data_IF_918784080454
#
_entry.id   IF_918784080454
#
_cell.length_a   1.000
_cell.length_b   1.000
_cell.length_c   1.000
_cell.angle_alpha   90.00
_cell.angle_beta   90.00
_cell.angle_gamma   90.00
#
_symmetry.space_group_name_H-M   'P 1'
#
loop_
_entity.id
_entity.type
_entity.pdbx_description
1 polymer ?
#
# COMPACT_ATOMS: atom_id res chain seq x y z
N UNK A 1 -68.30 8.86 -1.03
CA UNK A 1 -66.89 9.86 -1.02
C UNK A 1 -66.14 9.89 0.28
N UNK A 2 -64.88 9.72 -0.76
CA UNK A 2 -63.72 9.68 -0.33
C UNK A 2 -62.65 9.46 0.85
N UNK A 3 -61.83 8.21 0.74
CA UNK A 3 -60.64 7.80 0.75
C UNK A 3 -59.69 8.36 1.32
N UNK A 4 -59.17 7.91 2.51
CA UNK A 4 -57.75 8.27 3.19
C UNK A 4 -57.07 6.52 3.24
N UNK A 5 -56.00 6.29 1.91
CA UNK A 5 -55.59 5.60 2.75
C UNK A 5 -54.29 5.63 3.31
N UNK A 6 -53.84 5.14 4.18
CA UNK A 6 -52.56 5.07 5.48
C UNK A 6 -52.03 4.40 5.08
N UNK A 7 -50.84 4.20 4.52
CA UNK A 7 -49.89 3.87 3.76
C UNK A 7 -49.03 2.81 4.42
N UNK A 8 -49.37 1.70 4.32
CA UNK A 8 -48.48 0.94 4.52
C UNK A 8 -46.56 0.44 4.71
N UNK A 9 -46.06 0.75 5.48
CA UNK A 9 -44.73 1.05 5.75
C UNK A 9 -44.46 -0.82 6.26
N UNK A 10 -43.73 -1.34 4.69
CA UNK A 10 -43.45 -2.65 4.74
C UNK A 10 -41.32 -2.42 5.12
N UNK A 11 -40.93 -2.32 5.93
CA UNK A 11 -39.66 -2.30 6.66
C UNK A 11 -38.89 -3.39 5.97
N UNK A 12 -37.62 -3.21 4.89
CA UNK A 12 -37.42 -3.96 4.37
C UNK A 12 -35.73 -3.82 4.87
N UNK A 13 -35.53 -4.65 5.94
CA UNK A 13 -34.11 -4.94 6.23
C UNK A 13 -33.40 -5.59 5.03
N UNK A 14 -32.64 -4.72 4.77
CA UNK A 14 -31.51 -4.86 3.36
C UNK A 14 -30.41 -5.08 4.12
N UNK A 15 -29.94 -6.09 4.72
CA UNK A 15 -28.73 -6.78 5.12
C UNK A 15 -27.50 -6.65 3.72
N UNK A 16 -26.89 -6.15 4.11
CA UNK A 16 -25.70 -5.04 3.18
C UNK A 16 -24.76 -6.81 3.50
N UNK A 17 -25.35 -7.93 2.83
CA UNK A 17 -24.04 -9.14 2.94
C UNK A 17 -22.70 -8.21 2.11
N UNK A 18 -22.02 -7.98 2.59
CA UNK A 18 -20.43 -7.32 2.28
C UNK A 18 -20.09 -8.31 1.22
N UNK A 19 -20.19 -8.33 0.09
CA UNK A 19 -19.55 -8.87 -1.72
C UNK A 19 -18.03 -9.22 -1.23
N UNK A 20 -17.88 -10.03 -0.80
CA UNK A 20 -16.72 -10.53 -0.48
C UNK A 20 -16.45 -10.89 -1.95
N UNK A 21 -16.28 -10.76 -3.22
CA UNK A 21 -15.71 -11.15 -4.01
C UNK A 21 -14.73 -12.47 -4.32
N UNK A 22 -15.25 -13.55 -4.00
CA UNK A 22 -14.54 -14.90 -3.73
C UNK A 22 -13.57 -14.68 -4.83
N UNK A 23 -11.67 -14.58 -4.88
CA UNK A 23 -10.96 -14.84 -5.51
C UNK A 23 -11.16 -16.34 -5.70
N UNK A 24 -11.98 -16.37 -6.98
CA UNK A 24 -11.93 -18.09 -7.86
C UNK A 24 -10.51 -17.56 -8.65
N UNK A 25 -10.11 -18.46 -9.06
CA UNK A 25 -9.43 -18.79 -10.20
C UNK A 25 -10.14 -18.45 -11.29
N UNK A 26 -9.28 -17.99 -12.10
CA UNK A 26 -9.15 -17.28 -13.67
C UNK A 26 -10.30 -18.12 -14.08
N UNK A 27 -11.51 -17.62 -14.61
CA UNK A 27 -12.50 -18.39 -15.22
C UNK A 27 -12.42 -18.35 -16.17
N UNK A 28 -11.56 -19.51 -17.14
CA UNK A 28 -10.97 -19.95 -18.70
C UNK A 28 -12.18 -19.72 -19.37
N UNK A 29 -13.60 -19.69 -18.75
CA UNK A 29 -14.66 -19.88 -20.09
C UNK A 29 -15.13 -18.32 -20.01
N UNK A 30 -14.47 -17.38 -19.69
CA UNK A 30 -14.87 -16.17 -19.50
C UNK A 30 -13.84 -14.65 -19.90
N UNK A 31 -12.34 -15.44 -20.34
CA UNK A 31 -11.31 -15.11 -19.89
C UNK A 31 -11.49 -13.68 -21.04
N UNK A 32 -11.31 -12.66 -21.20
CA UNK A 32 -11.38 -11.47 -22.03
C UNK A 32 -9.95 -10.78 -22.48
N UNK A 33 -9.21 -10.20 -21.09
CA UNK A 33 -7.95 -9.82 -21.09
C UNK A 33 -6.80 -10.56 -21.89
N UNK A 34 -5.56 -9.93 -22.61
CA UNK A 34 -4.63 -10.66 -22.95
C UNK A 34 -3.93 -11.43 -21.70
N UNK A 35 -3.62 -11.10 -20.53
CA UNK A 35 -3.21 -11.77 -19.44
C UNK A 35 -4.25 -13.07 -18.99
N UNK A 36 -5.63 -12.96 -19.01
CA UNK A 36 -6.67 -13.98 -18.93
C UNK A 36 -6.27 -14.86 -19.75
N UNK A 37 -6.13 -14.79 -21.33
CA UNK A 37 -5.80 -15.79 -22.38
C UNK A 37 -4.50 -16.31 -21.55
N UNK A 38 -3.61 -15.58 -21.36
CA UNK A 38 -2.20 -16.27 -21.57
C UNK A 38 -2.47 -16.77 -20.37
N UNK A 39 -2.94 -16.74 -19.14
CA UNK A 39 -3.05 -17.81 -18.28
C UNK A 39 -3.47 -18.98 -18.55
N UNK A 40 -4.91 -18.73 -19.21
CA UNK A 40 -6.02 -19.78 -19.54
C UNK A 40 -5.40 -20.67 -20.95
N UNK A 41 -4.59 -20.31 -21.73
CA UNK A 41 -3.96 -20.74 -22.47
C UNK A 41 -2.72 -22.20 -22.41
N UNK A 42 -2.17 -21.99 -20.90
CA UNK A 42 -1.24 -23.14 -20.34
C UNK A 42 -1.79 -23.83 -18.90
N UNK A 43 -2.18 -24.89 -19.46
CA UNK A 43 -2.25 -26.28 -18.02
C UNK A 43 -1.35 -25.70 -16.86
N UNK A 44 0.22 -25.41 -17.22
CA UNK A 44 0.91 -25.24 -15.84
C UNK A 44 0.24 -23.78 -15.40
N UNK A 45 0.13 -22.62 -16.23
CA UNK A 45 -0.45 -21.16 -15.56
C UNK A 45 -1.87 -21.63 -14.92
N UNK A 46 -2.56 -21.87 -15.23
CA UNK A 46 -3.77 -22.90 -14.49
C UNK A 46 -3.84 -23.28 -13.28
N UNK A 47 -2.87 -23.96 -13.51
CA UNK A 47 -2.29 -24.66 -12.27
C UNK A 47 -1.48 -23.99 -11.23
N UNK A 48 -0.78 -23.14 -11.28
CA UNK A 48 -0.14 -21.88 -10.66
C UNK A 48 -1.28 -20.92 -10.08
N UNK A 49 -2.27 -20.55 -10.93
CA UNK A 49 -2.99 -19.55 -10.30
C UNK A 49 -3.90 -20.47 -9.63
N UNK A 50 -4.74 -21.51 -9.93
CA UNK A 50 -5.65 -22.40 -8.80
C UNK A 50 -4.94 -22.63 -7.31
N UNK A 51 -3.20 -22.97 -7.07
CA UNK A 51 -2.76 -23.13 -5.78
C UNK A 51 -2.58 -21.45 -5.70
N UNK A 52 -2.41 -20.47 -6.04
CA UNK A 52 -2.31 -19.04 -5.83
C UNK A 52 -3.52 -18.68 -5.01
N UNK A 53 -4.91 -19.26 -5.99
CA UNK A 53 -5.91 -18.79 -5.40
C UNK A 53 -6.40 -19.89 -3.46
N UNK A 54 -5.82 -21.15 -4.03
CA UNK A 54 -6.16 -21.82 -2.51
C UNK A 54 -5.04 -21.05 -1.24
N UNK A 55 -3.94 -21.16 -1.74
CA UNK A 55 -3.26 -19.95 -0.73
C UNK A 55 -4.00 -18.82 0.00
N UNK A 56 -4.39 -18.14 -1.20
CA UNK A 56 -4.84 -16.75 -0.80
C UNK A 56 -6.39 -16.82 0.02
N UNK A 57 -6.91 -18.07 -0.10
CA UNK A 57 -8.72 -18.51 0.64
C UNK A 57 -7.61 -18.82 1.74
N UNK A 58 -6.77 -19.38 1.99
CA UNK A 58 -6.53 -20.32 3.47
C UNK A 58 -5.84 -18.52 4.35
N UNK A 59 -5.12 -17.89 3.50
CA UNK A 59 -4.79 -16.68 4.07
C UNK A 59 -5.52 -15.83 4.56
N UNK A 60 -6.83 -15.49 3.87
CA UNK A 60 -7.76 -14.84 4.38
C UNK A 60 -8.82 -15.25 5.42
N UNK A 61 -8.57 -16.64 5.57
CA UNK A 61 -8.87 -17.56 6.92
C UNK A 61 -8.12 -17.66 8.26
N UNK A 62 -6.88 -16.81 7.78
CA UNK A 62 -6.44 -17.26 8.99
C UNK A 62 -6.03 -15.29 9.45
N UNK A 63 -6.50 -14.82 8.92
CA UNK A 63 -7.23 -13.06 9.32
C UNK A 63 -7.93 -12.98 10.60
N UNK A 64 -6.69 -12.44 11.41
CA UNK A 64 -7.77 -12.28 13.01
C UNK A 64 -8.85 -11.56 13.19
N UNK A 65 -8.94 -10.36 11.95
CA UNK A 65 -9.62 -9.54 11.95
C UNK A 65 -10.61 -9.09 10.55
N UNK A 66 -11.44 -8.59 10.50
CA UNK A 66 -11.89 -7.76 9.51
C UNK A 66 -10.88 -6.27 8.99
N UNK A 67 -10.57 -5.76 9.81
CA UNK A 67 -9.25 -4.48 9.26
C UNK A 67 -8.25 -5.29 8.47
N UNK A 68 -7.48 -6.54 8.70
CA UNK A 68 -6.70 -7.32 8.40
C UNK A 68 -7.21 -8.21 7.12
N UNK A 69 -8.06 -8.48 7.18
CA UNK A 69 -8.93 -9.33 6.01
C UNK A 69 -8.75 -8.62 4.99
N UNK A 70 -9.34 -7.21 5.29
CA UNK A 70 -9.76 -6.44 4.06
C UNK A 70 -8.79 -5.56 3.59
N UNK A 71 -7.20 -5.56 4.25
CA UNK A 71 -6.29 -5.21 3.80
C UNK A 71 -5.51 -6.45 2.92
N UNK A 72 -5.93 -7.37 3.28
CA UNK A 72 -5.32 -8.84 2.65
C UNK A 72 -6.06 -8.50 0.86
N UNK A 73 -7.50 -8.20 1.38
CA UNK A 73 -8.41 -8.14 0.09
C UNK A 73 -8.10 -6.97 -0.93
N UNK A 74 -7.45 -5.86 -0.41
CA UNK A 74 -6.76 -5.01 -0.93
C UNK A 74 -5.42 -5.04 -1.40
N UNK A 75 -4.53 -5.74 -0.85
CA UNK A 75 -3.13 -5.88 -1.46
C UNK A 75 -3.14 -7.31 -2.55
N UNK A 76 -4.22 -7.96 -2.44
CA UNK A 76 -4.29 -8.68 -2.93
C UNK A 76 -4.72 -8.39 -4.91
N UNK A 77 -6.15 -7.55 -4.67
CA UNK A 77 -6.27 -6.70 -6.05
C UNK A 77 -5.57 -5.78 -6.37
N UNK A 78 -3.84 -5.36 -5.56
CA UNK A 78 -3.55 -4.17 -6.08
C UNK A 78 -2.27 -5.43 -6.59
N UNK A 79 -1.83 -6.15 -6.75
CA UNK A 79 -0.87 -7.45 -7.22
C UNK A 79 -1.48 -8.11 -8.46
N UNK A 80 -3.24 -8.27 -8.41
CA UNK A 80 -3.39 -8.59 -9.53
C UNK A 80 -3.51 -7.63 -10.57
N UNK A 81 -4.08 -6.33 -10.07
CA UNK A 81 -3.76 -4.91 -11.07
C UNK A 81 -2.35 -5.05 -11.93
N UNK A 82 -1.77 -4.82 -11.14
CA UNK A 82 0.14 -5.14 -11.36
C UNK A 82 0.84 -5.95 -11.92
N UNK A 83 -0.06 -7.32 -11.96
CA UNK A 83 0.06 -8.11 -12.95
C UNK A 83 -0.45 -8.46 -14.26
N UNK A 84 -1.26 -8.21 -14.14
CA UNK A 84 -2.16 -7.46 -15.56
C UNK A 84 -1.65 -6.94 -15.88
N UNK A 85 -1.38 -5.94 -15.99
CA UNK A 85 -1.12 -4.53 -16.63
C UNK A 85 0.65 -4.72 -17.23
N UNK A 86 1.50 -5.95 -16.09
CA UNK A 86 2.68 -6.09 -16.56
C UNK A 86 2.32 -7.11 -17.90
N UNK A 87 2.07 -8.28 -17.72
CA UNK A 87 1.21 -8.95 -18.84
C UNK A 87 0.72 -8.38 -19.82
N UNK A 88 -0.23 -7.64 -19.94
CA UNK A 88 -0.48 -7.10 -21.06
C UNK A 88 0.40 -6.37 -22.23
N UNK A 89 1.46 -5.15 -21.25
CA UNK A 89 2.59 -4.72 -21.72
C UNK A 89 2.92 -5.49 -22.59
N UNK A 90 3.77 -6.55 -21.88
CA UNK A 90 4.63 -7.94 -22.27
C UNK A 90 3.73 -8.75 -23.26
N UNK A 91 2.56 -8.87 -23.41
CA UNK A 91 2.16 -9.31 -24.74
C UNK A 91 1.66 -8.16 -25.77
N UNK A 92 1.69 -7.28 -25.42
CA UNK A 92 1.35 -6.17 -26.72
C UNK A 92 2.70 -6.13 -27.51
N UNK A 93 3.99 -5.89 -26.45
CA UNK A 93 5.18 -5.39 -27.12
C UNK A 93 6.13 -6.91 -26.81
N UNK A 94 6.37 -7.61 -27.50
CA UNK A 94 6.74 -8.74 -27.57
C UNK A 94 8.68 -8.13 -27.27
N UNK A 95 9.05 -7.72 -27.97
CA UNK A 95 10.37 -7.04 -28.08
C UNK A 95 10.85 -6.24 -26.28
N UNK A 96 9.58 -6.53 -25.66
CA UNK A 96 10.18 -5.59 -24.16
C UNK A 96 10.36 -7.31 -23.29
N UNK A 97 9.96 -8.47 -23.45
CA UNK A 97 10.28 -9.47 -23.09
C UNK A 97 12.03 -9.57 -23.06
N UNK A 98 11.73 -10.39 -21.85
CA UNK A 98 13.30 -10.10 -21.65
C UNK A 98 14.11 -11.43 -22.04
N UNK A 99 15.11 -11.35 -22.75
CA UNK A 99 15.74 -12.00 -23.94
C UNK A 99 15.93 -13.80 -22.90
N UNK A 100 15.71 -15.07 -23.78
CA UNK A 100 15.72 -16.11 -23.10
C UNK A 100 14.57 -16.24 -21.89
N UNK A 101 13.48 -15.26 -21.80
CA UNK A 101 12.37 -15.56 -21.00
C UNK A 101 11.13 -15.37 -22.01
N UNK A 102 10.11 -16.60 -21.68
CA UNK A 102 8.77 -16.29 -22.26
C UNK A 102 7.67 -15.56 -21.64
N UNK A 103 6.70 -15.39 -22.25
CA UNK A 103 5.22 -14.26 -21.11
C UNK A 103 5.19 -15.44 -20.17
N UNK A 104 5.47 -16.56 -20.97
CA UNK A 104 4.12 -17.78 -19.61
C UNK A 104 5.09 -17.99 -18.13
N UNK A 105 6.28 -17.99 -18.84
CA UNK A 105 7.50 -17.96 -18.07
C UNK A 105 7.50 -16.99 -16.89
N UNK A 106 7.16 -15.87 -17.14
CA UNK A 106 7.61 -14.59 -16.66
C UNK A 106 6.14 -14.84 -15.63
N UNK A 107 4.73 -14.72 -16.36
CA UNK A 107 3.62 -15.10 -15.41
C UNK A 107 3.52 -16.70 -14.37
N UNK A 108 4.47 -16.91 -14.72
CA UNK A 108 4.77 -18.37 -14.00
C UNK A 108 5.57 -17.95 -12.76
N UNK A 109 6.55 -17.27 -13.12
CA UNK A 109 7.32 -16.56 -11.73
C UNK A 109 6.34 -15.52 -10.94
N UNK A 110 5.85 -14.86 -11.56
CA UNK A 110 4.94 -13.92 -10.78
C UNK A 110 3.65 -14.83 -9.89
N UNK A 111 3.11 -15.54 -10.41
CA UNK A 111 2.19 -16.17 -9.64
C UNK A 111 3.00 -17.13 -8.35
N UNK A 112 4.10 -17.56 -8.46
CA UNK A 112 4.53 -18.25 -7.91
C UNK A 112 4.92 -17.63 -6.64
N UNK A 113 5.93 -16.38 -6.76
CA UNK A 113 6.46 -15.65 -6.07
C UNK A 113 5.38 -15.08 -4.85
N UNK A 114 4.35 -14.48 -5.51
CA UNK A 114 2.87 -13.60 -4.79
C UNK A 114 2.49 -15.27 -4.14
N UNK A 115 2.62 -16.43 -4.59
CA UNK A 115 2.03 -17.64 -3.96
C UNK A 115 3.04 -17.82 -2.20
N UNK A 116 4.30 -17.39 -2.45
CA UNK A 116 5.23 -17.65 -2.02
C UNK A 116 5.44 -16.62 -0.31
N UNK A 117 4.76 -15.44 -1.25
CA UNK A 117 4.62 -14.38 -0.21
C UNK A 117 3.35 -14.55 0.76
N UNK A 118 2.62 -14.97 0.16
CA UNK A 118 1.05 -15.33 1.10
C UNK A 118 1.09 -16.40 1.43
N UNK A 119 1.77 -17.52 1.08
CA UNK A 119 1.97 -18.77 1.91
C UNK A 119 3.31 -18.54 3.22
N UNK A 120 3.77 -17.42 3.32
CA UNK A 120 4.59 -17.02 4.65
C UNK A 120 5.91 -17.76 4.29
N UNK A 121 6.52 -17.93 3.40
CA UNK A 121 8.00 -18.39 2.92
C UNK A 121 9.00 -17.28 2.95
N UNK A 122 10.08 -17.52 3.88
CA UNK A 122 11.18 -16.49 4.37
C UNK A 122 11.07 -15.16 4.56
N UNK A 123 9.97 -14.72 4.80
CA UNK A 123 10.14 -13.11 5.19
C UNK A 123 9.02 -13.24 6.02
N UNK A 124 8.72 -11.65 6.85
CA UNK A 124 7.33 -11.70 7.77
C UNK A 124 6.67 -12.02 7.03
N UNK A 125 4.86 -12.54 7.38
CA UNK A 125 3.87 -12.60 6.68
C UNK A 125 3.22 -11.47 6.88
N UNK A 126 2.55 -10.91 5.51
CA UNK A 126 1.79 -9.61 5.73
C UNK A 126 0.91 -9.44 6.75
N UNK A 127 0.11 -10.21 7.53
CA UNK A 127 -0.65 -10.50 9.09
C UNK A 127 0.43 -10.09 9.94
N UNK A 128 1.58 -10.38 10.03
CA UNK A 128 2.93 -9.88 11.24
C UNK A 128 3.30 -8.33 10.70
N UNK A 129 3.27 -8.36 9.66
CA UNK A 129 3.67 -6.76 8.70
C UNK A 129 2.24 -5.98 9.70
N UNK A 130 1.00 -6.30 9.31
CA UNK A 130 0.36 -5.89 10.04
C UNK A 130 0.25 -5.26 11.44
N UNK A 131 0.33 -6.48 12.44
CA UNK A 131 0.22 -6.86 13.70
C UNK A 131 1.08 -5.73 14.46
N UNK A 132 2.32 -5.79 13.63
CA UNK A 132 3.26 -4.97 14.20
C UNK A 132 3.31 -3.22 13.68
N UNK A 133 2.66 -2.66 12.63
CA UNK A 133 2.19 -1.78 12.59
C UNK A 133 0.95 -1.29 13.49
N UNK A 134 0.02 -1.87 13.47
CA UNK A 134 -1.30 -1.82 14.46
C UNK A 134 -0.64 -1.81 15.95
N UNK A 135 0.85 -2.14 16.38
CA UNK A 135 1.35 -2.43 17.47
C UNK A 135 1.87 -1.07 18.10
N UNK A 136 2.50 -0.42 17.11
CA UNK A 136 3.02 0.85 16.62
C UNK A 136 2.07 1.97 17.02
N UNK A 137 1.13 2.00 15.94
CA UNK A 137 -0.39 3.14 15.41
C UNK A 137 -0.96 3.44 16.78
N UNK A 138 -1.13 2.06 18.00
CA UNK A 138 -1.85 2.11 19.21
C UNK A 138 -1.20 2.53 20.58
N UNK A 139 -0.11 3.60 20.33
CA UNK A 139 0.65 4.50 20.95
C UNK A 139 0.24 5.79 20.54
N UNK A 140 -0.91 6.17 19.83
CA UNK A 140 -1.08 7.57 19.26
C UNK A 140 -2.57 7.71 18.93
N UNK A 141 -3.02 9.06 19.20
CA UNK A 141 -4.47 9.25 19.20
C UNK A 141 -4.87 8.76 17.74
N UNK A 142 -4.31 8.04 16.89
CA UNK A 142 -4.90 8.20 15.31
C UNK A 142 -5.46 9.51 14.91
N UNK A 143 -6.26 9.57 13.81
CA UNK A 143 -6.89 10.44 13.32
C UNK A 143 -7.17 10.19 11.64
N UNK A 144 -8.67 11.02 11.35
CA UNK A 144 -8.84 11.26 9.36
C UNK A 144 -7.65 10.89 8.39
N UNK A 145 -6.68 11.42 8.86
CA UNK A 145 -5.40 11.15 7.85
C UNK A 145 -4.16 9.94 8.11
N UNK A 146 -4.40 9.74 9.56
CA UNK A 146 -3.57 7.97 9.52
C UNK A 146 -4.32 7.11 8.89
N UNK A 147 -3.44 6.51 7.90
CA UNK A 147 -3.20 4.96 7.16
C UNK A 147 -1.88 5.12 6.33
N UNK A 148 -2.88 4.38 5.66
CA UNK A 148 -1.83 3.83 4.00
C UNK A 148 -2.66 4.06 2.88
N UNK A 149 -1.77 4.86 1.90
CA UNK A 149 -2.10 4.90 0.29
C UNK A 149 -0.75 4.23 -0.41
N UNK A 150 -1.22 3.02 -0.99
CA UNK A 150 0.25 1.93 -1.23
C UNK A 150 -0.18 2.01 -3.22
N UNK A 151 0.58 2.21 -4.04
CA UNK A 151 0.62 2.24 -5.75
C UNK A 151 1.61 0.73 -5.47
N UNK A 152 1.25 0.23 -6.42
CA UNK A 152 2.11 -1.45 -6.51
C UNK A 152 2.27 -1.31 -7.79
N UNK A 153 3.43 -1.82 -8.50
CA UNK A 153 4.07 -2.55 -10.19
C UNK A 153 4.60 -3.59 -9.84
N UNK A 154 4.91 -3.91 -11.48
CA UNK A 154 5.81 -5.04 -11.37
C UNK A 154 7.11 -4.26 -12.00
N UNK A 155 8.04 -4.20 -11.57
CA UNK A 155 9.26 -3.20 -11.99
C UNK A 155 10.13 -4.12 -13.25
N UNK A 156 9.90 -3.45 -14.27
CA UNK A 156 11.03 -4.04 -14.74
C UNK A 156 12.71 -4.29 -14.59
N UNK A 157 13.41 -4.57 -15.07
CA UNK A 157 13.52 -5.99 -16.19
C UNK A 157 13.08 -7.23 -15.71
N UNK A 158 13.04 -7.77 -14.15
CA UNK A 158 12.55 -8.59 -13.96
C UNK A 158 11.35 -8.97 -13.82
N UNK A 159 10.36 -7.81 -13.56
CA UNK A 159 9.11 -7.72 -13.42
C UNK A 159 8.35 -7.97 -11.62
N UNK A 160 9.72 -7.39 -10.70
CA UNK A 160 9.35 -7.78 -9.38
C UNK A 160 8.66 -6.84 -8.98
N UNK A 161 7.53 -7.75 -8.05
CA UNK A 161 6.23 -6.79 -7.26
C UNK A 161 7.20 -5.93 -6.33
N UNK A 162 6.89 -4.82 -6.32
CA UNK A 162 6.85 -3.67 -5.34
C UNK A 162 6.10 -2.82 -5.21
N UNK A 163 6.04 -2.15 -3.86
CA UNK A 163 4.63 -1.42 -3.28
C UNK A 163 5.50 0.17 -2.64
N UNK A 164 4.79 1.08 -3.65
CA UNK A 164 4.98 2.60 -2.89
C UNK A 164 4.11 3.15 -2.29
N UNK A 165 4.46 3.56 -0.67
CA UNK A 165 2.93 3.78 -0.23
C UNK A 165 3.32 5.42 -0.10
N UNK A 166 2.71 6.46 0.45
CA UNK A 166 1.92 7.14 0.89
C UNK A 166 1.63 6.83 1.90
N UNK A 167 2.18 7.05 3.34
CA UNK A 167 2.20 6.48 4.78
C UNK A 167 1.74 7.80 5.55
N UNK A 168 0.96 7.80 6.58
CA UNK A 168 0.91 9.33 6.95
C UNK A 168 0.12 8.34 8.73
N UNK A 169 0.81 9.02 9.97
CA UNK A 169 1.10 8.67 10.94
C UNK A 169 0.29 9.92 11.59
N UNK A 170 -0.91 9.67 12.58
CA UNK A 170 -1.25 11.02 13.46
C UNK A 170 -1.48 10.98 14.99
N UNK A 171 -0.90 12.23 15.54
CA UNK A 171 -1.01 11.83 16.82
C UNK A 171 -1.83 13.81 17.42
N UNK A 172 -2.97 13.91 17.95
CA UNK A 172 -3.82 14.82 18.18
C UNK A 172 -3.55 15.68 16.22
N UNK A 173 -3.26 16.67 16.66
CA UNK A 173 -3.16 17.87 15.44
C UNK A 173 -1.50 17.74 14.39
N UNK A 174 -1.67 16.67 15.28
CA UNK A 174 0.38 16.21 14.07
C UNK A 174 0.27 15.23 13.45
N UNK A 175 0.48 15.45 12.03
CA UNK A 175 0.55 14.61 10.96
C UNK A 175 1.96 14.45 10.69
N UNK A 176 2.60 13.33 10.77
CA UNK A 176 4.07 12.92 9.94
C UNK A 176 3.75 11.88 8.98
N UNK A 177 4.02 12.17 7.62
CA UNK A 177 4.13 11.02 6.87
C UNK A 177 5.37 10.60 6.05
N UNK A 178 5.32 9.88 5.06
CA UNK A 178 6.23 9.12 4.15
C UNK A 178 5.77 8.77 2.99
N UNK A 179 6.29 9.49 2.07
CA UNK A 179 6.14 8.99 0.60
C UNK A 179 7.28 8.81 0.10
N UNK A 180 7.08 7.44 -0.45
CA UNK A 180 7.97 6.32 -1.21
C UNK A 180 7.44 6.30 -2.74
N UNK A 181 8.57 6.66 -3.62
CA UNK A 181 8.13 6.81 -5.21
C UNK A 181 9.40 6.16 -5.90
N UNK A 182 9.19 5.20 -7.10
CA UNK A 182 10.14 5.08 -7.94
C UNK A 182 9.75 5.87 -9.56
N UNK A 183 10.95 6.47 -9.73
CA UNK A 183 11.60 7.57 -10.94
C UNK A 183 12.77 7.31 -11.11
N UNK A 184 13.22 7.46 -12.60
CA UNK A 184 14.49 7.32 -13.17
C UNK A 184 15.64 6.12 -12.89
N UNK A 185 14.26 4.88 -12.54
CA UNK A 185 15.57 3.70 -12.17
C UNK A 185 16.25 3.80 -10.55
N UNK A 186 15.42 4.61 -9.51
CA UNK A 186 15.53 4.90 -8.38
C UNK A 186 14.67 4.96 -7.64
N UNK A 187 14.87 4.53 -6.25
CA UNK A 187 13.86 4.52 -5.04
C UNK A 187 14.13 6.28 -4.35
N UNK A 188 12.94 6.65 -4.44
CA UNK A 188 13.18 8.18 -3.71
C UNK A 188 12.12 7.54 -2.41
N UNK A 189 12.16 8.42 -1.20
CA UNK A 189 11.54 8.60 -0.31
C UNK A 189 11.33 10.15 -0.06
N UNK A 190 10.26 10.85 0.47
CA UNK A 190 10.10 11.95 1.08
C UNK A 190 9.96 11.92 2.12
N UNK A 191 9.54 12.84 3.45
CA UNK A 191 9.28 12.72 4.64
C UNK A 191 8.86 13.98 4.91
N UNK A 192 7.49 14.07 5.38
CA UNK A 192 6.85 15.65 5.77
C UNK A 192 6.33 15.42 7.02
N UNK A 193 5.84 17.04 7.35
CA UNK A 193 5.49 16.77 8.86
C UNK A 193 4.31 18.01 8.84
N UNK A 194 3.43 18.30 9.30
CA UNK A 194 2.24 18.59 8.93
C UNK A 194 1.27 19.13 10.94
N UNK A 195 1.24 20.22 10.11
CA UNK A 195 0.16 20.28 12.00
C UNK A 195 -0.90 20.44 11.24
N UNK A 196 -2.23 19.74 12.00
CA UNK A 196 -3.91 20.08 11.27
C UNK A 196 -4.14 22.03 12.15
N UNK A 197 -4.32 22.39 10.74
CA UNK A 197 -4.96 23.74 11.19
C UNK A 197 -6.55 23.97 10.17
N UNK A 198 -7.33 24.28 10.90
CA UNK A 198 -8.95 24.45 11.26
C UNK A 198 -9.28 22.98 9.74
N UNK A 199 -8.72 21.91 10.67
CA UNK A 199 -8.83 20.77 10.23
C UNK A 199 -8.04 20.33 8.98
N UNK A 200 -7.66 20.95 8.94
CA UNK A 200 -6.73 20.16 6.58
C UNK A 200 -5.29 20.38 7.47
N UNK A 201 -4.26 19.11 7.14
CA UNK A 201 -3.00 19.43 7.27
C UNK A 201 -2.02 20.64 6.55
N UNK A 202 -1.76 21.11 7.32
CA UNK A 202 -0.21 22.38 6.38
C UNK A 202 0.56 21.85 6.93
N UNK A 203 1.72 21.76 5.98
CA UNK A 203 3.33 21.67 5.66
C UNK A 203 3.84 22.68 6.80
N UNK A 204 5.23 21.89 7.82
CA UNK A 204 5.56 22.72 8.23
C UNK A 204 7.10 22.40 8.46
N UNK A 205 7.57 21.30 7.81
CA UNK A 205 8.43 20.44 7.50
C UNK A 205 8.56 19.58 6.16
N UNK A 206 9.68 19.44 5.24
CA UNK A 206 9.99 18.25 4.59
C UNK A 206 11.28 17.89 4.54
N UNK A 207 11.43 17.03 3.91
CA UNK A 207 13.20 16.41 3.34
C UNK A 207 13.10 14.81 2.85
N UNK A 208 13.91 14.80 2.01
CA UNK A 208 14.07 13.56 0.92
C UNK A 208 15.33 13.09 1.25
N UNK A 209 15.65 11.69 0.69
CA UNK A 209 16.43 10.34 0.46
C UNK A 209 16.12 10.96 -1.55
N UNK A 210 17.38 11.39 -1.61
CA UNK A 210 17.48 10.99 -3.12
C UNK A 210 16.32 12.10 -3.75
N UNK A 211 15.97 13.25 -3.52
CA UNK A 211 15.08 13.94 -3.92
C UNK A 211 15.02 15.13 -4.31
N UNK A 212 14.63 16.41 -4.29
CA UNK A 212 14.70 17.50 -5.14
C UNK A 212 14.41 18.69 -3.77
N UNK A 213 14.33 17.89 -2.80
CA UNK A 213 14.53 18.59 -1.18
C UNK A 213 15.55 18.70 -0.74
N UNK A 214 16.06 19.00 0.78
CA UNK A 214 16.96 19.17 1.16
C UNK A 214 17.09 17.52 1.99
N UNK A 215 18.23 17.05 2.05
CA UNK A 215 18.24 15.76 2.61
C UNK A 215 18.00 15.76 4.22
N UNK A 216 17.41 14.58 3.90
CA UNK A 216 17.22 13.90 5.26
C UNK A 216 17.97 13.54 6.09
N UNK A 217 18.33 14.60 7.54
CA UNK A 217 19.11 14.30 8.83
C UNK A 217 19.22 12.87 9.09
N UNK A 218 20.42 12.08 9.08
CA UNK A 218 20.49 11.05 9.64
C UNK A 218 21.82 11.04 11.01
N UNK A 219 22.02 10.24 11.75
CA UNK A 219 22.91 9.85 12.83
C UNK A 219 24.21 10.79 12.37
N UNK A 220 24.63 10.31 10.95
CA UNK A 220 26.03 10.95 10.67
C UNK A 220 26.38 11.47 10.29
N UNK A 221 25.31 12.30 9.36
CA UNK A 221 25.04 12.95 8.37
C UNK A 221 25.54 14.73 8.30
N UNK A 222 26.87 14.90 8.37
CA UNK A 222 27.30 16.47 8.03
C UNK A 222 26.70 17.32 7.16
N UNK A 223 25.73 18.66 6.91
CA UNK A 223 25.17 18.80 5.91
C UNK A 223 23.59 18.61 5.60
N UNK A 224 23.23 17.92 6.30
CA UNK A 224 22.05 17.58 6.05
C UNK A 224 20.77 18.27 7.12
N UNK A 225 19.84 18.38 6.62
CA UNK A 225 18.80 19.15 7.76
C UNK A 225 17.14 19.41 6.62
N UNK A 226 16.18 19.40 7.60
CA UNK A 226 14.95 19.48 7.55
C UNK A 226 14.80 20.94 6.87
N UNK A 227 14.20 20.56 6.02
CA UNK A 227 13.42 22.49 5.24
C UNK A 227 12.24 22.46 5.69
N UNK A 228 11.92 23.34 6.37
CA UNK A 228 10.95 24.07 7.09
C UNK A 228 10.47 25.08 6.84
N UNK A 229 10.54 25.04 5.80
CA UNK A 229 9.95 25.65 5.03
C UNK A 229 9.53 25.66 3.22
N UNK A 230 8.85 24.49 3.56
CA UNK A 230 8.18 23.24 2.53
C UNK A 230 7.31 23.71 1.52
N UNK A 231 7.52 23.58 0.39
CA UNK A 231 6.41 24.05 -0.85
C UNK A 231 5.25 23.15 -0.39
N UNK A 232 4.59 24.20 -0.85
CA UNK A 232 3.03 23.21 -0.36
C UNK A 232 2.64 22.50 -1.78
N UNK A 233 2.40 21.06 -1.10
CA UNK A 233 2.10 19.93 -1.39
C UNK A 233 0.60 19.60 -1.55
N UNK A 234 0.17 19.73 -2.67
CA UNK A 234 -1.61 19.67 -2.69
C UNK A 234 -2.32 18.47 -3.22
N UNK A 235 -1.44 17.33 -3.27
CA UNK A 235 -2.19 16.03 -3.47
C UNK A 235 -1.54 15.06 -2.33
N UNK A 236 -0.63 15.56 -1.51
CA UNK A 236 -0.14 14.89 -0.11
C UNK A 236 -1.28 14.38 0.74
N UNK A 237 -2.36 15.33 0.64
CA UNK A 237 -3.28 15.04 1.97
C UNK A 237 -4.85 15.23 0.93
N UNK A 238 -4.63 15.08 -0.16
CA UNK A 238 -5.97 15.11 -0.82
C UNK A 238 -6.73 14.34 -0.59
N UNK A 239 -6.42 12.73 -0.44
CA UNK A 239 -8.07 12.20 0.40
C UNK A 239 -7.26 11.81 1.99
N UNK A 240 -8.26 11.22 2.36
CA UNK A 240 -8.17 10.69 3.56
C UNK A 240 -7.90 9.16 3.18
N UNK A 241 -6.90 8.46 4.21
CA UNK A 241 -6.16 6.88 3.94
C UNK A 241 -7.70 6.08 4.06
N UNK A 242 -8.02 5.04 2.89
CA UNK A 242 -9.11 4.35 3.59
C UNK A 242 -8.19 2.85 4.78
N UNK A 243 -7.39 2.24 4.03
CA UNK A 243 -6.64 1.61 4.85
C UNK A 243 -5.94 1.99 5.91
N UNK A 244 -6.19 1.46 6.92
CA UNK A 244 -5.17 1.46 8.51
C UNK A 244 -3.96 1.24 8.47
N UNK A 245 -4.28 -0.20 7.61
CA UNK A 245 -3.04 -0.95 7.88
C UNK A 245 -2.60 -1.54 6.64
N UNK A 246 -1.46 -1.74 5.98
CA UNK A 246 -1.06 -1.87 4.83
C UNK A 246 0.37 -3.11 4.62
N UNK A 247 0.07 -4.65 4.73
CA UNK A 247 1.01 -5.41 4.99
C UNK A 247 2.17 -5.95 4.02
N UNK A 248 1.71 -4.61 2.75
CA UNK A 248 2.35 -4.95 1.86
C UNK A 248 3.56 -3.61 2.10
N UNK A 249 3.87 -3.03 2.90
CA UNK A 249 4.78 -1.68 3.94
C UNK A 249 5.71 -2.26 5.17
N UNK A 250 6.76 -2.77 5.07
CA UNK A 250 7.65 -2.73 6.26
C UNK A 250 8.04 -1.23 6.61
N UNK A 251 7.49 -0.44 7.21
CA UNK A 251 8.04 0.86 8.41
C UNK A 251 8.57 0.52 9.52
N UNK A 252 8.99 -0.29 10.00
CA UNK A 252 9.24 -0.49 11.07
C UNK A 252 10.69 0.65 11.71
N UNK A 253 12.04 0.58 9.99
CA UNK A 253 12.76 1.36 10.29
C UNK A 253 12.58 3.08 10.43
N UNK A 254 11.25 3.35 10.21
CA UNK A 254 11.14 4.68 10.35
C UNK A 254 10.36 4.98 11.79
N UNK A 255 10.12 4.23 12.95
CA UNK A 255 9.87 3.87 14.00
C UNK A 255 9.75 5.44 14.66
N UNK A 256 11.57 4.95 14.79
CA UNK A 256 12.05 5.75 15.86
C UNK A 256 11.73 7.79 15.59
N UNK A 257 12.01 7.88 14.31
CA UNK A 257 11.93 9.48 14.01
C UNK A 257 10.60 10.04 13.88
N UNK A 258 9.63 8.80 13.52
CA UNK A 258 8.45 9.20 13.71
C UNK A 258 7.96 9.44 14.89
N UNK A 259 7.88 8.53 16.24
CA UNK A 259 8.08 8.94 17.66
C UNK A 259 8.42 9.87 17.97
N UNK A 260 9.47 10.51 17.33
CA UNK A 260 9.90 12.23 18.08
C UNK A 260 9.16 13.17 17.09
N UNK A 261 8.89 12.47 15.70
CA UNK A 261 7.80 13.52 15.31
C UNK A 261 6.62 13.29 15.85
N UNK A 262 6.13 12.58 16.23
CA UNK A 262 4.61 12.63 16.55
C UNK A 262 4.19 13.15 17.98
N UNK A 263 5.05 12.98 18.70
CA UNK A 263 5.15 13.75 20.65
C UNK A 263 5.96 15.01 20.54
N UNK A 264 7.06 15.57 19.81
CA UNK A 264 7.89 16.48 20.04
C UNK A 264 7.30 17.66 19.38
N UNK A 265 6.49 18.79 19.76
CA UNK A 265 5.88 19.54 18.81
C UNK A 265 6.65 20.32 18.28
N UNK A 266 8.20 20.58 19.04
CA UNK A 266 9.64 21.56 18.35
C UNK A 266 10.26 20.69 17.41
N UNK A 267 9.99 19.27 17.39
CA UNK A 267 10.43 19.40 16.12
C UNK A 267 9.98 19.68 14.79
N UNK A 268 10.55 19.34 13.73
CA UNK A 268 12.23 19.94 13.35
C UNK A 268 12.27 21.37 13.50
N UNK A 269 11.21 22.00 14.23
CA UNK A 269 11.89 23.44 14.27
C UNK A 269 12.46 24.09 14.62
N UNK A 270 13.10 23.92 15.75
CA UNK A 270 13.69 24.04 17.26
C UNK A 270 15.33 23.63 16.68
N UNK A 271 15.57 22.29 16.05
CA UNK A 271 16.70 22.16 15.07
C UNK A 271 16.87 21.20 14.21
N UNK A 272 16.62 21.64 13.13
CA UNK A 272 16.34 21.44 11.67
C UNK A 272 17.32 19.95 11.48
N UNK A 273 18.62 20.24 11.61
CA UNK A 273 19.92 19.46 11.52
C UNK A 273 19.38 17.70 12.42
N UNK A 274 18.30 18.32 13.37
CA UNK A 274 18.39 16.53 14.25
C UNK A 274 17.57 15.79 13.45
N UNK A 275 17.89 14.70 13.36
CA UNK A 275 17.19 13.11 12.41
C UNK A 275 15.80 12.71 12.85
N UNK A 276 15.60 12.59 14.54
CA UNK A 276 14.66 12.03 15.01
C UNK A 276 14.68 11.10 15.41
N UNK A 277 15.70 10.60 15.32
CA UNK A 277 16.17 9.16 15.87
C UNK A 277 16.82 9.37 16.85
N UNK A 278 16.51 8.78 18.10
CA UNK A 278 17.81 8.86 19.29
C UNK A 278 18.85 8.26 19.20
N UNK A 279 19.73 8.48 19.64
CA UNK A 279 21.16 7.84 19.28
C UNK A 279 20.95 6.68 20.51
#
# INVERSE_FOLDING_TARGET
MNLKHSALRLSVLAALCALSVPAWAIDCSKAQTPSEKLICSSKLLQKADSRLNKTYSATLKSAPDEEIRAMLVASQKRWIAARDKALDGLIGEPDSVPDGKSAEQIADSMIAERTAQLGEKGKMSLIEVARTQRAFLQQFSSGDYAGYETSCDMLPPDQTYNCFPTRHYQNGDRVCSVDEYWATNTGYTKRFIANIVDGKPTLIASCSFNGDDNTCPTTSGEGQSWNVKPEAQPTLYSSKPELKLDGEVIDNDDYNWLKTCLTDKSFPLADPTRSGTVD
#
